data_IF_355124587250
#
_entry.id   IF_355124587250
#
_cell.length_a   1.000
_cell.length_b   1.000
_cell.length_c   1.000
_cell.angle_alpha   90.00
_cell.angle_beta   90.00
_cell.angle_gamma   90.00
#
_symmetry.space_group_name_H-M   'P 1'
#
loop_
_entity.id
_entity.type
_entity.pdbx_description
1 polymer ?
#
# COMPACT_ATOMS: atom_id res chain seq x y z
N UNK A 1 -22.77 36.05 -5.52
CA UNK A 1 -22.31 35.62 -6.74
C UNK A 1 -21.85 34.07 -6.88
N UNK A 2 -22.55 33.89 -8.02
CA UNK A 2 -22.40 32.39 -8.54
C UNK A 2 -21.02 32.30 -9.24
N UNK A 3 -20.17 31.61 -8.54
CA UNK A 3 -18.61 31.49 -9.33
C UNK A 3 -18.54 30.33 -10.36
N UNK A 4 -18.40 30.84 -11.14
CA UNK A 4 -18.39 30.32 -12.62
C UNK A 4 -17.56 28.77 -12.27
N UNK A 5 -18.70 27.63 -12.85
CA UNK A 5 -17.54 26.46 -12.41
C UNK A 5 -16.93 26.14 -13.83
N UNK A 6 -15.66 25.80 -13.34
CA UNK A 6 -14.53 25.50 -14.80
C UNK A 6 -14.75 24.30 -15.60
N UNK A 7 -14.57 24.20 -16.89
CA UNK A 7 -15.38 23.38 -17.55
C UNK A 7 -13.86 22.91 -18.48
N UNK A 8 -14.01 21.70 -18.67
CA UNK A 8 -12.67 20.91 -19.61
C UNK A 8 -12.81 21.85 -20.95
N UNK A 9 -11.93 21.02 -22.18
CA UNK A 9 -11.86 21.29 -23.67
C UNK A 9 -13.38 21.00 -24.49
N UNK A 10 -13.92 19.92 -23.34
CA UNK A 10 -15.64 19.66 -24.10
C UNK A 10 -17.03 20.45 -23.58
N UNK A 11 -16.89 20.98 -22.48
CA UNK A 11 -17.46 22.22 -21.71
C UNK A 11 -18.25 21.19 -20.76
N UNK A 12 -17.11 19.72 -20.13
CA UNK A 12 -17.84 19.40 -19.18
C UNK A 12 -17.17 19.97 -17.66
N UNK A 13 -18.45 19.91 -16.45
CA UNK A 13 -17.76 20.89 -15.27
C UNK A 13 -17.43 20.05 -14.81
N UNK A 14 -16.03 20.51 -14.25
CA UNK A 14 -14.90 20.26 -13.43
C UNK A 14 -15.18 20.10 -11.50
N UNK A 15 -14.75 19.40 -10.99
CA UNK A 15 -15.31 19.80 -9.69
C UNK A 15 -14.25 19.95 -8.76
N UNK A 16 -14.07 20.56 -7.72
CA UNK A 16 -13.19 20.86 -6.91
C UNK A 16 -11.64 20.13 -7.18
N UNK A 17 -10.63 20.10 -7.17
CA UNK A 17 -9.27 20.00 -7.31
C UNK A 17 -9.36 19.12 -8.57
N UNK A 18 -10.04 19.15 -9.85
CA UNK A 18 -9.86 18.39 -10.91
C UNK A 18 -9.38 19.80 -11.98
N UNK A 19 -8.55 19.15 -12.89
CA UNK A 19 -7.94 20.41 -13.85
C UNK A 19 -7.66 19.43 -15.11
N UNK A 20 -7.93 20.23 -15.85
CA UNK A 20 -7.16 19.42 -17.23
C UNK A 20 -5.92 20.38 -17.82
N UNK A 21 -5.43 19.76 -17.64
CA UNK A 21 -4.11 20.32 -18.35
C UNK A 21 -3.70 20.43 -19.72
N UNK A 22 -3.82 21.98 -20.20
CA UNK A 22 -3.63 22.25 -21.36
C UNK A 22 -2.44 21.88 -22.13
N UNK A 23 -1.27 21.68 -21.87
CA UNK A 23 -0.32 21.35 -22.73
C UNK A 23 0.08 19.77 -22.92
N UNK A 24 -0.84 18.45 -22.19
CA UNK A 24 -1.10 17.56 -22.63
C UNK A 24 -2.74 17.04 -22.72
N UNK A 25 -3.78 17.63 -22.03
CA UNK A 25 -4.73 17.07 -22.50
C UNK A 25 -5.42 16.68 -21.48
N UNK A 26 -4.50 15.86 -20.43
CA UNK A 26 -4.22 14.83 -19.15
C UNK A 26 -5.20 15.72 -18.16
N UNK A 27 -6.16 15.04 -17.75
CA UNK A 27 -6.45 15.44 -16.40
C UNK A 27 -6.14 15.15 -15.24
N UNK A 28 -6.16 15.73 -14.11
CA UNK A 28 -5.30 16.38 -12.63
C UNK A 28 -6.50 16.45 -12.18
N UNK A 29 -6.46 15.52 -10.65
CA UNK A 29 -6.61 15.56 -9.59
C UNK A 29 -5.99 15.98 -8.34
N UNK A 30 -5.87 17.08 -7.41
CA UNK A 30 -5.30 17.45 -6.34
C UNK A 30 -6.19 17.28 -5.00
N UNK A 31 -5.52 17.00 -4.36
CA UNK A 31 -6.00 16.88 -2.59
C UNK A 31 -4.97 17.13 -1.91
N UNK A 32 -5.01 17.61 -0.46
CA UNK A 32 -4.48 17.39 0.33
C UNK A 32 -4.43 16.17 1.45
N UNK A 33 -3.66 15.72 1.90
CA UNK A 33 -3.89 14.54 2.62
C UNK A 33 -3.80 15.13 4.61
N UNK A 34 -3.95 14.28 5.08
CA UNK A 34 -4.51 14.36 6.74
C UNK A 34 -2.76 14.82 7.16
N UNK A 35 -1.76 14.60 6.57
CA UNK A 35 -0.29 15.00 7.28
C UNK A 35 0.13 15.96 6.21
N UNK A 36 -0.90 17.08 5.94
CA UNK A 36 -0.85 17.99 4.90
C UNK A 36 -0.17 18.44 3.75
N UNK A 37 0.28 17.28 3.25
CA UNK A 37 0.95 16.80 2.05
C UNK A 37 0.04 16.62 0.92
N UNK A 38 0.20 17.32 0.03
CA UNK A 38 -0.46 17.78 -1.28
C UNK A 38 -0.09 16.68 -2.02
N UNK A 39 -1.05 15.91 -3.01
CA UNK A 39 -0.81 14.93 -3.69
C UNK A 39 -1.63 15.15 -5.34
N UNK A 40 -1.24 14.71 -6.21
CA UNK A 40 -1.84 14.70 -7.05
C UNK A 40 -1.73 13.39 -7.96
N UNK A 41 -2.89 12.93 -8.61
CA UNK A 41 -2.94 12.01 -9.81
C UNK A 41 -3.70 12.36 -11.28
N UNK A 42 -3.06 11.38 -12.19
CA UNK A 42 -3.71 12.01 -13.79
C UNK A 42 -4.09 10.59 -14.32
N UNK A 43 -5.01 11.07 -15.15
CA UNK A 43 -5.79 10.01 -16.17
C UNK A 43 -5.66 10.86 -17.66
N UNK A 44 -5.63 10.15 -18.80
CA UNK A 44 -6.10 10.54 -19.80
C UNK A 44 -7.66 11.15 -20.07
N UNK A 45 -8.63 10.48 -19.24
CA UNK A 45 -9.70 10.37 -19.64
C UNK A 45 -10.57 11.33 -18.38
N UNK A 46 -11.48 12.28 -18.22
CA UNK A 46 -12.36 12.93 -16.80
C UNK A 46 -13.04 11.35 -15.84
N UNK A 47 -13.44 10.30 -16.96
CA UNK A 47 -14.35 9.32 -16.19
C UNK A 47 -13.11 8.86 -15.22
N UNK A 48 -11.98 8.04 -15.95
CA UNK A 48 -10.79 7.52 -15.38
C UNK A 48 -10.13 8.20 -14.30
N UNK A 49 -10.22 9.52 -14.35
CA UNK A 49 -9.81 10.32 -13.36
C UNK A 49 -10.79 10.31 -11.92
N UNK A 50 -12.09 10.29 -12.34
CA UNK A 50 -12.85 10.63 -11.38
C UNK A 50 -13.11 8.82 -10.88
N UNK A 51 -12.68 7.93 -10.95
CA UNK A 51 -13.03 6.40 -10.53
C UNK A 51 -12.09 6.19 -9.56
N UNK A 52 -10.44 7.11 -9.93
CA UNK A 52 -9.74 7.03 -9.14
C UNK A 52 -9.65 8.41 -7.72
N UNK A 53 -10.10 8.73 -7.96
CA UNK A 53 -10.65 10.25 -7.12
C UNK A 53 -11.73 9.39 -5.92
N UNK A 54 -12.54 8.76 -6.50
CA UNK A 54 -13.39 7.80 -5.77
C UNK A 54 -13.33 6.83 -5.26
N UNK A 55 -12.15 5.96 -5.41
CA UNK A 55 -11.33 5.17 -4.54
C UNK A 55 -10.39 5.76 -3.59
N UNK A 56 -9.63 6.76 -3.94
CA UNK A 56 -8.88 7.91 -2.86
C UNK A 56 -10.01 8.31 -1.99
N UNK A 57 -10.92 8.90 -2.35
CA UNK A 57 -12.16 9.48 -0.86
C UNK A 57 -12.48 8.62 0.04
N UNK A 58 -12.85 7.12 -0.62
CA UNK A 58 -13.20 5.67 0.35
C UNK A 58 -12.30 5.71 0.81
N UNK A 59 -10.49 5.68 0.95
CA UNK A 59 -9.51 4.67 1.53
C UNK A 59 -9.60 6.24 2.29
N UNK A 60 -9.68 7.62 1.97
CA UNK A 60 -9.55 8.58 3.26
C UNK A 60 -10.88 8.57 3.97
N UNK A 61 -12.21 8.38 3.94
CA UNK A 61 -12.93 8.03 4.69
C UNK A 61 -12.92 7.05 5.55
N UNK A 62 -12.35 5.84 4.90
CA UNK A 62 -11.93 4.45 5.80
C UNK A 62 -11.09 4.84 6.98
N UNK A 63 -10.11 5.71 6.78
CA UNK A 63 -8.76 6.27 7.62
C UNK A 63 -7.56 5.75 6.80
N UNK A 64 -7.80 5.10 5.58
CA UNK A 64 -6.84 4.90 5.17
C UNK A 64 -5.92 5.71 4.68
N UNK A 65 -4.16 5.44 4.57
CA UNK A 65 -3.41 6.20 3.68
C UNK A 65 -3.23 5.97 2.47
N UNK A 66 -4.44 6.70 1.73
CA UNK A 66 -4.59 6.34 0.22
C UNK A 66 -3.50 6.77 -0.71
N UNK A 67 -2.34 7.40 0.03
CA UNK A 67 -0.75 8.34 -0.86
C UNK A 67 0.23 7.47 -0.61
N UNK A 68 0.75 6.85 -0.04
CA UNK A 68 1.72 6.15 0.29
C UNK A 68 1.62 4.62 -0.89
N UNK A 69 1.07 4.77 -1.80
CA UNK A 69 0.88 4.17 -2.61
C UNK A 69 2.30 3.17 -3.46
N UNK A 70 3.05 3.56 -2.35
CA UNK A 70 4.66 3.00 -3.17
C UNK A 70 5.32 2.11 -2.04
N UNK A 71 4.83 2.16 -0.74
CA UNK A 71 5.17 1.47 0.85
C UNK A 71 5.27 0.16 0.04
N UNK A 72 6.17 -0.71 0.00
CA UNK A 72 6.49 -2.18 0.45
C UNK A 72 6.61 -3.03 1.44
N UNK A 73 6.35 -4.23 1.31
CA UNK A 73 6.46 -4.99 2.55
C UNK A 73 8.06 -4.90 3.32
N UNK A 74 8.71 -4.94 2.21
CA UNK A 74 10.42 -4.29 2.82
C UNK A 74 10.21 -3.18 3.57
N UNK A 75 9.72 -2.22 3.02
CA UNK A 75 9.92 -1.04 3.84
C UNK A 75 9.13 -0.64 5.36
N UNK A 76 7.90 -1.78 5.36
CA UNK A 76 7.17 -1.90 6.45
C UNK A 76 8.06 -3.14 7.65
N UNK A 77 8.38 -4.12 6.89
CA UNK A 77 9.24 -5.06 7.65
C UNK A 77 10.71 -3.61 8.15
N UNK A 78 11.21 -3.06 7.76
CA UNK A 78 11.95 -1.86 8.37
C UNK A 78 11.22 -1.24 9.64
N UNK A 79 10.53 -0.39 8.98
CA UNK A 79 9.47 -0.11 10.42
C UNK A 79 9.21 -1.10 11.56
N UNK A 80 8.81 -2.03 11.25
CA UNK A 80 8.59 -2.75 12.29
C UNK A 80 9.75 -3.35 13.20
N UNK A 81 10.82 -3.97 12.30
CA UNK A 81 11.96 -3.93 13.64
C UNK A 81 12.73 -3.06 13.88
N UNK A 82 12.11 -1.87 13.38
CA UNK A 82 12.93 -0.52 14.30
C UNK A 82 12.50 -0.31 15.40
N UNK A 83 10.82 -0.32 15.57
CA UNK A 83 10.01 -0.34 16.66
C UNK A 83 9.78 -1.56 17.38
N UNK A 84 10.34 -2.76 17.39
CA UNK A 84 10.40 -3.10 17.96
C UNK A 84 10.84 -3.57 19.55
N UNK A 85 10.41 -3.41 20.50
CA UNK A 85 10.71 -3.17 21.89
C UNK A 85 10.40 -4.90 22.72
N UNK A 86 11.26 -4.61 23.55
CA UNK A 86 11.11 -5.86 24.24
C UNK A 86 11.00 -7.46 23.68
N UNK A 87 11.53 -7.45 22.71
CA UNK A 87 11.64 -9.06 22.17
C UNK A 87 12.95 -9.58 22.49
N UNK A 88 13.61 -10.97 22.38
CA UNK A 88 15.06 -11.26 23.09
C UNK A 88 15.46 -10.94 21.91
N UNK A 89 16.84 -10.38 21.82
CA UNK A 89 17.90 -10.43 20.91
C UNK A 89 18.31 -11.81 19.90
N UNK A 90 18.33 -12.88 20.46
CA UNK A 90 18.07 -13.92 19.71
C UNK A 90 16.69 -14.30 18.62
N UNK A 91 15.61 -14.13 19.70
CA UNK A 91 13.89 -14.60 18.50
C UNK A 91 14.39 -13.24 17.47
N UNK A 92 14.77 -12.00 17.54
CA UNK A 92 14.81 -10.89 16.80
C UNK A 92 16.10 -11.46 15.82
N UNK A 93 17.39 -11.92 15.74
CA UNK A 93 18.17 -12.29 15.04
C UNK A 93 17.05 -13.18 14.49
N UNK A 94 16.95 -14.50 14.65
CA UNK A 94 15.90 -15.23 13.89
C UNK A 94 14.58 -14.81 12.89
N UNK A 95 14.35 -13.59 13.15
CA UNK A 95 13.27 -12.97 12.34
C UNK A 95 13.90 -12.68 11.51
N UNK A 96 14.60 -11.70 11.77
CA UNK A 96 15.46 -11.39 10.94
C UNK A 96 16.17 -12.29 9.66
N UNK A 97 16.86 -13.18 9.95
CA UNK A 97 17.49 -14.35 9.38
C UNK A 97 16.15 -14.61 8.58
N UNK A 98 15.09 -15.37 8.83
CA UNK A 98 14.08 -16.13 8.10
C UNK A 98 13.41 -14.93 7.13
N UNK A 99 13.31 -13.50 7.29
CA UNK A 99 13.03 -12.45 6.68
C UNK A 99 13.38 -12.33 5.30
N UNK A 100 14.97 -12.41 5.81
CA UNK A 100 15.96 -11.99 4.51
C UNK A 100 16.45 -13.04 3.69
N UNK A 101 15.87 -14.50 3.92
CA UNK A 101 16.37 -15.77 3.67
C UNK A 101 14.94 -16.24 2.39
N UNK A 102 14.14 -15.61 2.97
CA UNK A 102 12.86 -16.18 2.10
C UNK A 102 11.54 -15.23 1.85
N UNK A 103 11.32 -13.50 2.30
CA UNK A 103 10.72 -13.35 2.34
C UNK A 103 10.64 -11.46 1.39
N UNK A 104 12.11 -11.06 1.34
CA UNK A 104 12.94 -9.97 1.15
C UNK A 104 12.54 -10.27 -0.42
N UNK A 105 13.45 -11.09 -1.08
CA UNK A 105 13.41 -11.20 -2.54
C UNK A 105 12.17 -11.51 -3.25
N UNK A 106 11.04 -11.33 -2.50
CA UNK A 106 9.80 -12.15 -3.02
C UNK A 106 8.74 -11.15 -2.81
N UNK A 107 8.11 -11.79 -1.45
CA UNK A 107 6.98 -11.20 -1.18
C UNK A 107 6.85 -9.89 -1.05
N UNK A 108 8.58 -9.45 -0.52
CA UNK A 108 8.80 -8.09 0.46
C UNK A 108 8.89 -7.42 -0.61
N UNK A 109 9.07 -7.33 -2.43
CA UNK A 109 9.43 -6.16 -2.91
C UNK A 109 7.51 -5.64 -3.40
N UNK A 110 6.67 -6.60 -3.39
CA UNK A 110 5.22 -6.23 -3.44
C UNK A 110 4.81 -4.85 -2.57
N UNK A 111 4.14 -4.12 -3.28
CA UNK A 111 3.63 -2.98 -2.34
C UNK A 111 2.59 -4.07 -1.55
N UNK A 112 2.71 -3.04 -0.40
CA UNK A 112 1.77 -3.60 0.65
C UNK A 112 0.08 -4.12 0.44
N UNK A 113 -0.34 -2.18 0.26
CA UNK A 113 -1.58 -2.71 -0.32
C UNK A 113 -2.38 -3.33 -1.16
N UNK A 114 -1.15 -3.96 -2.17
CA UNK A 114 -1.36 -4.89 -3.53
C UNK A 114 -1.41 -6.20 -3.19
N UNK A 115 -1.12 -6.62 -1.90
CA UNK A 115 -0.70 -7.73 -1.68
C UNK A 115 -2.36 -8.53 -0.86
N UNK A 116 -2.85 -9.58 -1.29
CA UNK A 116 -3.80 -10.48 -1.53
C UNK A 116 -3.27 -11.65 -0.75
N UNK A 117 -4.24 -12.64 0.24
CA UNK A 117 -4.70 -13.29 1.02
C UNK A 117 -3.81 -14.38 -0.79
N UNK A 118 -4.28 -14.63 -1.58
CA UNK A 118 -4.17 -15.40 -2.70
C UNK A 118 -2.22 -15.86 -2.51
N UNK A 119 -1.71 -14.43 -2.89
CA UNK A 119 -0.34 -14.25 -2.38
C UNK A 119 0.39 -14.45 -2.03
N UNK A 120 -0.29 -14.41 -0.86
CA UNK A 120 0.09 -15.22 0.81
C UNK A 120 0.41 -16.92 0.61
N UNK A 121 -0.71 -17.04 0.26
CA UNK A 121 -0.84 -18.83 -0.32
C UNK A 121 -0.05 -19.04 -1.35
N UNK A 122 0.04 -18.50 -2.27
CA UNK A 122 1.46 -19.07 -3.28
C UNK A 122 2.85 -19.17 -3.06
N UNK A 123 2.59 -18.06 -1.90
CA UNK A 123 4.08 -17.99 -1.57
C UNK A 123 4.46 -19.15 -0.38
N UNK A 124 3.65 -19.08 0.65
CA UNK A 124 4.05 -20.44 1.41
C UNK A 124 3.74 -21.99 0.36
N UNK A 125 3.13 -21.91 -0.31
CA UNK A 125 3.58 -23.22 -1.59
C UNK A 125 4.68 -23.38 -2.31
N UNK A 126 5.05 -22.07 -2.52
CA UNK A 126 6.06 -21.92 -3.53
C UNK A 126 7.42 -22.47 -2.82
N UNK A 127 7.34 -22.28 -1.34
CA UNK A 127 8.46 -22.18 -0.55
C UNK A 127 8.41 -23.97 0.24
N UNK A 128 7.15 -24.55 0.47
CA UNK A 128 7.17 -25.62 0.76
C UNK A 128 7.57 -26.65 -0.81
N UNK A 129 7.60 -26.16 -1.67
CA UNK A 129 7.79 -27.11 -2.84
C UNK A 129 9.11 -26.88 -3.24
N UNK A 130 9.71 -25.74 -2.67
CA UNK A 130 11.04 -25.13 -3.48
C UNK A 130 12.29 -25.77 -2.36
N UNK A 131 11.31 -25.85 -1.07
CA UNK A 131 12.90 -26.03 0.53
C UNK A 131 11.92 -26.88 0.92
N UNK A 132 12.86 -28.15 1.05
CA UNK A 132 12.67 -29.38 2.42
C UNK A 132 12.48 -29.02 3.61
N UNK A 133 11.15 -28.22 4.04
CA UNK A 133 11.48 -27.49 4.96
C UNK A 133 10.53 -28.50 6.23
N UNK A 134 10.95 -27.58 7.66
CA UNK A 134 9.75 -28.42 8.69
C UNK A 134 9.01 -27.56 8.96
N UNK A 135 7.73 -28.09 9.28
CA UNK A 135 6.20 -26.75 9.33
C UNK A 135 6.64 -25.84 10.41
N UNK A 136 7.69 -25.95 11.48
CA UNK A 136 8.18 -25.43 12.63
C UNK A 136 8.70 -23.98 11.68
N UNK A 137 9.42 -24.16 10.41
CA UNK A 137 9.57 -22.89 9.91
C UNK A 137 9.00 -22.09 9.40
N UNK A 138 8.03 -22.79 8.77
CA UNK A 138 6.60 -22.06 7.52
C UNK A 138 6.29 -21.53 8.79
N UNK A 139 5.98 -21.66 10.11
CA UNK A 139 4.99 -20.65 11.22
C UNK A 139 5.90 -19.67 11.64
N UNK A 140 7.31 -19.84 11.63
CA UNK A 140 8.13 -18.90 11.76
C UNK A 140 7.90 -17.65 10.89
N UNK A 141 7.62 -17.71 9.38
CA UNK A 141 7.84 -16.98 8.98
C UNK A 141 6.99 -16.26 8.49
N UNK A 142 5.43 -16.70 8.92
CA UNK A 142 4.28 -16.87 8.90
C UNK A 142 4.01 -15.76 10.21
N UNK A 143 4.50 -15.79 11.35
CA UNK A 143 4.63 -14.95 12.33
C UNK A 143 5.68 -13.87 12.44
N UNK A 144 6.34 -13.58 11.49
CA UNK A 144 7.32 -12.91 10.58
C UNK A 144 6.43 -11.55 9.91
N UNK A 145 5.85 -12.37 9.08
CA UNK A 145 4.52 -11.98 8.10
C UNK A 145 3.49 -10.96 8.59
N UNK A 146 2.98 -11.97 9.56
CA UNK A 146 1.36 -11.50 10.43
C UNK A 146 2.30 -10.21 11.00
N UNK A 147 3.15 -9.98 11.95
CA UNK A 147 3.48 -9.18 12.91
C UNK A 147 3.35 -7.73 11.72
N UNK A 148 4.47 -7.91 10.33
CA UNK A 148 4.34 -6.46 9.30
C UNK A 148 3.28 -6.47 8.96
N UNK A 149 2.50 -7.34 8.54
CA UNK A 149 0.96 -7.30 8.23
C UNK A 149 0.26 -6.06 9.75
N UNK A 150 0.07 -6.63 10.45
CA UNK A 150 -0.32 -6.04 11.52
C UNK A 150 -0.15 -4.15 11.28
N UNK A 151 1.10 -4.49 12.09
CA UNK A 151 1.61 -2.61 11.98
C UNK A 151 1.23 -2.29 10.41
N UNK A 152 1.40 -2.66 9.34
CA UNK A 152 0.32 -1.75 8.45
C UNK A 152 -0.54 -1.74 8.27
N UNK A 153 -1.45 -2.57 8.98
CA UNK A 153 -2.89 -2.20 9.25
C UNK A 153 -2.87 -1.37 10.62
N UNK A 154 -2.11 -1.44 11.52
CA UNK A 154 -2.35 -0.32 12.57
C UNK A 154 -2.07 0.68 12.31
N UNK A 155 -0.96 1.58 11.51
CA UNK A 155 -0.73 2.61 10.77
C UNK A 155 -1.99 3.05 9.61
N UNK A 156 -2.53 2.24 9.29
CA UNK A 156 -3.59 2.89 8.13
C UNK A 156 -3.22 2.12 6.94
N UNK A 157 -2.02 1.72 6.25
CA UNK A 157 -1.36 1.51 4.84
C UNK A 157 -2.25 0.62 4.54
N UNK A 158 -3.34 -0.48 4.98
CA UNK A 158 -4.39 -1.84 4.25
C UNK A 158 -5.32 -1.77 5.61
N UNK A 159 -6.09 -2.48 4.82
CA UNK A 159 -7.74 -2.63 6.08
C UNK A 159 -7.64 -3.67 6.73
N UNK A 160 -6.93 -4.61 6.22
CA UNK A 160 -6.41 -5.78 7.01
C UNK A 160 -5.73 -6.62 6.81
N UNK A 161 -5.44 -7.45 7.54
CA UNK A 161 -4.26 -8.70 7.62
C UNK A 161 -4.32 -9.38 6.39
N UNK A 162 -3.60 -9.30 5.23
CA UNK A 162 -3.68 -10.83 4.66
C UNK A 162 -2.94 -12.17 4.93
N UNK A 163 -2.33 -12.18 6.02
CA UNK A 163 -2.14 -13.64 6.59
C UNK A 163 -2.61 -13.98 7.00
#
# INVERSE_FOLDING_TARGET
MSVARRKDSRGRVLKDGEVQRKNDGLYMFRWTARNGKRHTIYDATLEGLRDKEDKIKHDLADGIRAVESNVTVNDMFTLWRKDKIGIKEHTLTNYVYMYNRFIKDTIGEMKIKDVRKSDIRHFYGDILRNNKMAINTLDTINNVLHQVFAVAVDDEYIRGNPT
#
